data_IF_019367746917
#
_entry.id   IF_019367746917
#
_cell.length_a   1.000
_cell.length_b   1.000
_cell.length_c   1.000
_cell.angle_alpha   90.00
_cell.angle_beta   90.00
_cell.angle_gamma   90.00
#
_symmetry.space_group_name_H-M   'P 1'
#
loop_
_entity.id
_entity.type
_entity.pdbx_description
1 polymer ?
#
# COMPACT_ATOMS: atom_id res chain seq x y z
N UNK A 1 -2.36 -4.30 26.42
CA UNK A 1 -2.47 -4.69 25.28
C UNK A 1 -1.23 -4.19 23.85
N UNK A 2 -0.40 -5.26 24.21
CA UNK A 2 1.29 -4.71 23.01
C UNK A 2 0.96 -4.88 21.75
N UNK A 3 -0.35 -5.94 21.45
CA UNK A 3 -0.87 -6.37 20.25
C UNK A 3 -1.37 -5.33 19.47
N UNK A 4 -2.19 -4.45 20.08
CA UNK A 4 -3.09 -3.72 18.97
C UNK A 4 -2.31 -2.19 18.75
N UNK A 5 -0.81 -1.88 19.66
CA UNK A 5 -0.27 -0.79 18.90
C UNK A 5 0.85 -1.72 18.12
N UNK A 6 1.21 -2.80 17.76
CA UNK A 6 2.53 -3.24 17.01
C UNK A 6 1.91 -3.13 15.45
N UNK A 7 0.74 -3.06 15.48
CA UNK A 7 -0.22 -3.25 14.19
C UNK A 7 -0.14 -1.32 13.55
N UNK A 8 0.72 -0.48 14.60
CA UNK A 8 0.63 0.94 13.62
C UNK A 8 1.58 1.00 13.62
N UNK A 9 2.78 0.03 14.33
CA UNK A 9 4.21 0.05 14.39
C UNK A 9 4.82 -0.20 13.07
N UNK A 10 5.98 1.02 12.99
CA UNK A 10 6.75 0.86 11.42
C UNK A 10 7.66 -0.02 11.33
N UNK A 11 7.94 -0.81 9.98
CA UNK A 11 8.50 -2.09 9.90
C UNK A 11 9.48 -2.37 10.03
N UNK A 12 10.45 -0.70 10.33
CA UNK A 12 12.06 -0.97 10.71
C UNK A 12 12.37 -1.20 12.34
N UNK A 13 11.20 -1.07 13.16
CA UNK A 13 11.34 -1.56 14.79
C UNK A 13 11.01 -2.61 14.81
N UNK A 14 10.51 -3.26 13.94
CA UNK A 14 10.43 -4.98 13.93
C UNK A 14 12.19 -5.66 13.68
N UNK A 15 13.50 -4.95 13.29
CA UNK A 15 14.19 -5.35 13.07
C UNK A 15 15.50 -4.43 13.75
N UNK A 16 14.70 -3.92 14.78
CA UNK A 16 15.60 -3.64 15.89
C UNK A 16 16.17 -2.26 15.66
N UNK A 17 16.24 -1.91 14.12
CA UNK A 17 16.18 -0.05 14.21
C UNK A 17 15.69 1.27 15.05
N UNK A 18 16.44 1.81 15.17
CA UNK A 18 15.63 2.74 15.95
C UNK A 18 14.40 4.02 15.08
N UNK A 19 13.68 4.70 15.53
CA UNK A 19 12.44 5.34 15.10
C UNK A 19 13.15 6.48 14.63
N UNK A 20 12.42 6.79 13.56
CA UNK A 20 12.91 8.58 12.44
C UNK A 20 11.44 8.50 12.31
N UNK A 21 11.78 10.03 12.08
CA UNK A 21 10.56 11.18 11.48
C UNK A 21 10.00 10.38 10.38
N UNK A 22 10.61 8.98 9.98
CA UNK A 22 9.45 8.33 8.63
C UNK A 22 9.15 7.44 9.33
N UNK A 23 9.21 7.11 10.93
CA UNK A 23 8.56 6.05 11.09
C UNK A 23 7.15 6.53 12.02
N UNK A 24 7.22 7.65 12.12
CA UNK A 24 6.69 8.32 12.56
C UNK A 24 5.05 8.89 11.10
N UNK A 25 5.58 9.12 10.04
CA UNK A 25 4.97 8.99 9.41
C UNK A 25 4.29 7.79 9.20
N UNK A 26 4.91 6.96 8.89
CA UNK A 26 4.10 5.68 8.99
C UNK A 26 3.19 4.85 10.00
N UNK A 27 3.20 5.25 11.04
CA UNK A 27 2.50 4.92 11.84
C UNK A 27 1.06 6.02 11.63
N UNK A 28 1.51 7.05 11.44
CA UNK A 28 0.38 8.51 10.74
C UNK A 28 -0.55 8.24 9.56
N UNK A 29 0.28 7.30 8.54
CA UNK A 29 -0.61 6.94 7.57
C UNK A 29 -1.10 5.61 7.29
N UNK A 30 -0.66 4.61 8.41
CA UNK A 30 -1.90 3.34 8.94
C UNK A 30 -2.61 4.17 9.84
N UNK A 31 -2.82 4.73 10.46
CA UNK A 31 -4.16 5.61 11.13
C UNK A 31 -4.77 6.20 9.93
N UNK A 32 -4.22 7.21 8.87
CA UNK A 32 -5.06 7.55 8.05
C UNK A 32 -5.82 6.47 7.11
N UNK A 33 -4.81 5.82 6.79
CA UNK A 33 -5.75 4.45 5.87
C UNK A 33 -6.70 3.58 6.51
N UNK A 34 -6.44 3.65 7.83
CA UNK A 34 -7.32 2.78 8.72
C UNK A 34 -8.98 3.54 9.01
N UNK A 35 -8.91 4.86 9.05
CA UNK A 35 -9.86 6.10 9.30
C UNK A 35 -10.61 5.83 7.71
N UNK A 36 -9.76 5.96 6.75
CA UNK A 36 -10.38 6.23 4.99
C UNK A 36 -11.44 4.60 4.70
N UNK A 37 -10.61 3.20 5.51
CA UNK A 37 -11.07 1.63 4.79
C UNK A 37 -11.42 1.15 5.76
N UNK A 38 -11.69 1.43 7.42
CA UNK A 38 -11.77 0.73 8.45
C UNK A 38 -11.06 -0.52 8.23
N UNK A 39 -9.78 -0.98 7.70
CA UNK A 39 -8.70 -2.08 7.64
C UNK A 39 -7.51 -1.04 7.95
N UNK A 40 -6.45 -2.50 7.95
CA UNK A 40 -5.04 -2.22 8.02
C UNK A 40 -4.66 -2.91 6.41
N UNK A 41 -3.35 -1.82 5.93
CA UNK A 41 -2.95 -1.76 4.99
C UNK A 41 -2.38 -3.49 4.76
N UNK A 42 -1.64 -3.80 5.67
CA UNK A 42 -0.86 -5.07 5.25
C UNK A 42 -1.75 -6.06 6.02
N UNK A 43 -2.49 -5.81 7.16
CA UNK A 43 -3.60 -6.68 7.51
C UNK A 43 -2.48 -6.82 9.29
N UNK A 44 -2.29 -8.04 9.44
CA UNK A 44 -1.57 -8.31 10.88
C UNK A 44 0.05 -8.63 10.33
N UNK A 45 0.70 -8.79 9.15
CA UNK A 45 2.04 -9.59 8.63
C UNK A 45 2.90 -8.48 9.33
N UNK A 46 2.80 -7.14 9.37
CA UNK A 46 4.21 -6.31 9.39
C UNK A 46 4.58 -6.96 11.03
N UNK A 47 3.94 -6.66 11.82
CA UNK A 47 4.71 -7.52 13.47
C UNK A 47 5.18 -8.89 13.34
N UNK A 48 4.70 -9.29 12.65
CA UNK A 48 5.62 -10.51 12.11
C UNK A 48 6.73 -10.93 11.16
N UNK A 49 7.14 -9.67 10.75
CA UNK A 49 8.41 -9.28 9.59
C UNK A 49 9.77 -9.57 10.77
N UNK A 50 10.89 -10.32 10.99
CA UNK A 50 12.03 -10.20 11.23
C UNK A 50 13.02 -9.85 10.53
N UNK A 51 12.70 -9.88 9.17
CA UNK A 51 13.78 -9.88 8.29
C UNK A 51 13.56 -8.52 7.29
N UNK A 52 14.71 -7.73 6.31
CA UNK A 52 14.13 -7.17 5.34
C UNK A 52 13.45 -7.84 4.07
N UNK A 53 14.41 -8.94 3.90
CA UNK A 53 13.27 -9.87 3.07
C UNK A 53 12.20 -10.00 3.39
N UNK A 54 11.54 -10.66 4.28
CA UNK A 54 9.91 -10.79 4.78
C UNK A 54 9.40 -9.65 4.38
N UNK A 55 10.39 -8.22 5.05
CA UNK A 55 9.31 -7.33 4.53
C UNK A 55 9.25 -6.97 3.19
N UNK A 56 10.57 -7.04 2.19
CA UNK A 56 9.87 -7.10 0.96
C UNK A 56 8.34 -8.00 0.40
N UNK A 57 7.92 -8.99 0.95
CA UNK A 57 6.85 -9.92 0.53
C UNK A 57 5.71 -9.10 1.11
N UNK A 58 5.51 -8.10 2.02
CA UNK A 58 4.56 -7.72 2.54
C UNK A 58 3.86 -6.79 1.34
N UNK A 59 2.37 -7.42 0.84
CA UNK A 59 1.38 -7.10 -0.24
C UNK A 59 0.85 -6.01 0.91
N UNK A 60 0.87 -4.86 0.09
CA UNK A 60 0.14 -3.56 0.41
C UNK A 60 -1.29 -3.95 -0.35
N UNK A 61 -2.47 -3.64 0.78
CA UNK A 61 -3.94 -3.44 -0.48
C UNK A 61 -4.30 -2.14 -0.17
N UNK A 62 -4.78 -1.93 -1.69
CA UNK A 62 -5.25 -0.73 -1.79
C UNK A 62 -6.14 -0.35 -1.05
N UNK A 63 -6.54 0.83 -0.75
CA UNK A 63 -7.68 1.31 -0.27
C UNK A 63 -8.64 1.73 -0.91
N UNK A 64 -8.42 1.76 -2.39
CA UNK A 64 -9.54 1.51 -3.31
C UNK A 64 -10.25 0.14 -3.43
N UNK A 65 -9.60 -0.83 -3.09
CA UNK A 65 -10.48 -2.21 -2.58
C UNK A 65 -11.74 -2.11 -1.99
N UNK A 66 -11.10 -1.52 -0.47
CA UNK A 66 -12.53 -1.40 0.79
C UNK A 66 -13.29 -0.02 0.71
N UNK A 67 -12.74 0.70 -0.05
CA UNK A 67 -13.26 2.70 -0.05
C UNK A 67 -13.32 3.11 -1.67
N UNK A 68 -14.10 2.61 -2.40
CA UNK A 68 -14.28 3.15 -4.14
C UNK A 68 -14.76 4.61 -4.61
N UNK A 69 -15.04 5.21 -3.53
CA UNK A 69 -15.16 6.89 -3.52
C UNK A 69 -13.79 7.04 -3.10
N UNK A 70 -13.40 6.55 -2.96
CA UNK A 70 -11.45 7.39 -3.15
C UNK A 70 -11.11 8.03 -3.89
N UNK A 71 -10.49 9.21 -3.78
CA UNK A 71 -9.36 9.49 -5.37
C UNK A 71 -8.41 8.40 -5.15
N UNK A 72 -8.08 8.30 -6.44
CA UNK A 72 -7.06 6.95 -7.20
C UNK A 72 -5.56 7.59 -6.64
N UNK A 73 -5.48 8.79 -6.39
CA UNK A 73 -4.20 9.46 -5.99
C UNK A 73 -3.97 9.87 -4.55
N UNK A 74 -5.12 9.37 -4.00
CA UNK A 74 -4.93 8.81 -2.35
C UNK A 74 -4.16 7.54 -1.61
N UNK A 75 -4.79 7.02 -2.80
CA UNK A 75 -4.06 5.55 -2.39
C UNK A 75 -2.72 5.54 -2.74
N UNK A 76 -2.34 6.12 -3.91
CA UNK A 76 -1.10 5.92 -4.67
C UNK A 76 -0.22 6.83 -3.53
N UNK A 77 -0.61 8.34 -2.60
CA UNK A 77 -0.07 9.01 -1.46
C UNK A 77 0.32 7.73 -0.36
N UNK A 78 -1.25 7.10 0.61
CA UNK A 78 -1.07 6.19 1.25
C UNK A 78 0.17 5.19 0.89
N UNK A 79 -0.05 4.58 -0.15
CA UNK A 79 1.18 3.54 -0.71
C UNK A 79 2.72 4.03 -0.49
N UNK A 80 2.89 4.71 -0.85
CA UNK A 80 4.25 5.76 -0.69
C UNK A 80 4.30 5.97 0.68
N UNK A 81 3.34 6.57 1.61
CA UNK A 81 3.65 6.56 2.94
C UNK A 81 4.03 5.39 4.28
N UNK A 82 3.15 4.47 3.31
CA UNK A 82 3.28 2.90 3.84
C UNK A 82 4.40 1.76 3.63
N UNK A 83 5.04 2.77 2.54
CA UNK A 83 6.17 1.63 2.13
C UNK A 83 7.11 1.44 2.95
N UNK A 84 7.45 -0.63 3.56
CA UNK A 84 7.96 -1.12 4.17
C UNK A 84 9.88 -0.51 4.65
N UNK A 85 9.67 -0.07 3.41
CA UNK A 85 11.69 0.67 3.08
C UNK A 85 11.32 2.07 3.52
N UNK A 86 11.51 2.89 5.03
CA UNK A 86 11.60 4.14 4.95
C UNK A 86 12.37 5.05 4.35
N UNK A 87 13.24 4.48 3.20
CA UNK A 87 13.93 5.39 2.33
C UNK A 87 12.95 5.39 0.97
N UNK A 88 12.02 5.04 0.95
CA UNK A 88 10.75 5.00 -0.06
C UNK A 88 9.82 5.69 -0.02
N UNK A 89 9.62 5.84 1.50
CA UNK A 89 8.48 7.30 1.90
C UNK A 89 9.11 8.55 1.66
N UNK A 90 8.02 9.16 1.90
CA UNK A 90 8.39 10.53 1.96
C UNK A 90 9.22 10.88 2.79
N UNK A 91 10.33 12.42 2.16
CA UNK A 91 11.57 12.43 2.73
C UNK A 91 10.72 13.43 4.03
N UNK A 92 9.78 13.83 4.23
CA UNK A 92 9.61 14.69 5.59
C UNK A 92 7.82 14.60 6.16
N UNK A 93 7.46 13.96 6.98
CA UNK A 93 6.01 14.01 7.30
C UNK A 93 4.94 15.76 6.99
N UNK A 94 5.62 16.26 6.18
CA UNK A 94 5.10 18.09 5.81
C UNK A 94 4.88 17.00 4.59
N UNK A 95 5.59 16.99 3.88
CA UNK A 95 5.10 16.43 2.61
C UNK A 95 4.24 15.57 2.33
N UNK A 96 4.17 14.17 2.83
CA UNK A 96 3.26 13.36 3.05
C UNK A 96 1.46 14.36 3.36
N UNK A 97 1.45 15.39 4.36
CA UNK A 97 0.72 15.98 4.81
C UNK A 97 0.57 16.72 3.56
N UNK A 98 1.29 17.05 2.54
CA UNK A 98 0.58 18.36 1.58
C UNK A 98 0.12 17.30 0.38
N UNK A 99 0.91 16.36 0.55
CA UNK A 99 0.08 15.81 -0.81
C UNK A 99 -1.10 15.18 -0.43
N UNK A 100 -1.19 14.58 0.71
CA UNK A 100 -2.62 14.30 0.74
C UNK A 100 -3.69 15.29 0.88
N UNK A 101 -3.63 17.08 0.60
CA UNK A 101 -4.71 17.98 0.61
C UNK A 101 -4.35 18.48 -0.80
N UNK A 102 -3.43 18.51 -1.40
CA UNK A 102 -3.02 18.79 -2.89
C UNK A 102 -2.10 18.06 -3.88
N UNK A 103 -2.32 17.11 -4.34
CA UNK A 103 -1.36 16.30 -4.68
C UNK A 103 -0.75 16.54 -6.11
N UNK A 104 0.48 16.22 -6.50
CA UNK A 104 1.44 16.77 -7.16
C UNK A 104 0.93 16.37 -8.19
N UNK A 105 1.40 16.40 -9.80
CA UNK A 105 1.57 16.12 -10.71
C UNK A 105 1.80 14.55 -10.93
N UNK A 106 2.86 14.26 -10.08
CA UNK A 106 3.68 13.07 -10.26
C UNK A 106 2.13 11.82 -9.76
N UNK A 107 1.78 12.26 -8.87
CA UNK A 107 0.49 11.37 -7.58
C UNK A 107 -0.63 11.44 -8.69
N UNK A 108 -0.72 12.72 -9.28
CA UNK A 108 -1.89 12.58 -10.59
C UNK A 108 -1.27 11.45 -11.52
N UNK A 109 -0.22 11.50 -11.98
CA UNK A 109 0.27 10.76 -13.29
C UNK A 109 -0.20 9.19 -12.65
N UNK A 110 0.91 9.33 -11.17
CA UNK A 110 0.73 7.64 -10.80
C UNK A 110 -0.74 6.94 -10.95
N UNK A 111 -1.54 7.46 -10.08
CA UNK A 111 -2.82 7.63 -9.91
C UNK A 111 -3.67 7.29 -11.35
N UNK A 112 -3.38 7.80 -12.43
CA UNK A 112 -3.54 7.36 -13.90
C UNK A 112 -2.94 6.34 -14.90
N UNK A 113 -1.48 5.61 -13.60
CA UNK A 113 -1.24 4.71 -14.85
C UNK A 113 -2.24 3.52 -15.07
N UNK A 114 -2.06 2.83 -16.36
CA UNK A 114 -2.73 1.42 -16.61
C UNK A 114 -2.54 0.57 -15.57
N UNK A 115 -2.99 -0.37 -15.30
CA UNK A 115 -3.00 -1.37 -14.73
C UNK A 115 -2.06 -2.32 -14.57
N UNK A 116 -1.53 -2.47 -15.96
CA UNK A 116 0.12 -3.67 -16.39
C UNK A 116 1.18 -2.53 -15.75
N UNK A 117 1.05 -1.42 -15.37
CA UNK A 117 1.91 -0.34 -14.73
C UNK A 117 2.19 -0.43 -13.30
N UNK A 118 0.79 0.03 -12.83
CA UNK A 118 0.87 0.10 -11.41
C UNK A 118 0.54 -1.20 -10.77
N UNK A 119 0.00 -2.33 -11.38
CA UNK A 119 0.26 -3.36 -10.70
C UNK A 119 0.14 -4.68 -12.01
N UNK A 120 1.29 -5.04 -12.00
CA UNK A 120 1.60 -6.10 -13.19
C UNK A 120 1.04 -7.80 -12.91
N UNK A 121 0.64 -7.73 -11.58
CA UNK A 121 0.17 -9.46 -11.08
C UNK A 121 -1.38 -9.26 -10.97
N UNK A 122 -1.81 -7.84 -10.83
CA UNK A 122 -2.96 -7.95 -11.26
C UNK A 122 -3.74 -8.05 -12.50
N UNK A 123 -3.12 -7.01 -13.23
CA UNK A 123 -2.91 -7.15 -14.72
C UNK A 123 -2.82 -8.38 -15.51
N UNK A 124 -1.92 -9.49 -15.26
CA UNK A 124 -1.69 -11.01 -15.70
C UNK A 124 -3.00 -12.00 -15.07
N UNK A 125 -3.46 -11.56 -14.18
CA UNK A 125 -4.19 -12.65 -13.21
C UNK A 125 -5.64 -12.33 -14.18
N UNK A 126 -5.82 -11.29 -13.81
CA UNK A 126 -6.72 -10.34 -15.36
C UNK A 126 -7.11 -11.39 -16.45
N UNK A 127 -5.78 -11.14 -17.35
CA UNK A 127 -5.51 -11.54 -18.59
C UNK A 127 -5.86 -12.78 -18.51
N UNK A 128 -4.59 -13.86 -17.31
CA UNK A 128 -4.84 -15.25 -17.66
C UNK A 128 -6.67 -15.37 -17.46
N UNK A 129 -7.56 -14.88 -16.74
CA UNK A 129 -8.96 -15.64 -16.65
C UNK A 129 -9.58 -15.17 -17.59
N UNK A 130 -9.40 -13.97 -18.41
CA UNK A 130 -10.29 -14.10 -19.28
C UNK A 130 -9.67 -15.25 -20.56
N UNK A 131 -8.57 -15.60 -20.99
CA UNK A 131 -8.10 -16.33 -21.45
C UNK A 131 -8.75 -17.78 -21.76
N UNK A 132 -8.79 -18.10 -19.94
CA UNK A 132 -9.28 -19.25 -19.92
C UNK A 132 -10.76 -19.33 -19.96
N UNK A 133 -11.72 -18.51 -19.76
CA UNK A 133 -12.73 -18.23 -20.38
C UNK A 133 -13.41 -18.06 -22.04
N UNK A 134 -12.51 -17.89 -22.72
CA UNK A 134 -12.24 -18.05 -24.04
C UNK A 134 -11.83 -19.48 -24.41
N UNK A 135 -10.86 -19.99 -23.76
CA UNK A 135 -10.57 -21.20 -23.66
C UNK A 135 -12.07 -22.47 -23.96
N UNK A 136 -12.55 -21.90 -22.61
CA UNK A 136 -13.65 -23.03 -21.99
C UNK A 136 -14.82 -22.89 -23.42
N UNK A 137 -15.31 -21.59 -23.36
CA UNK A 137 -16.09 -21.39 -24.22
C UNK A 137 -15.94 -21.74 -25.99
N UNK A 138 -14.80 -22.54 -26.25
CA UNK A 138 -14.19 -22.70 -27.70
C UNK A 138 -14.33 -24.24 -27.60
N UNK A 139 -14.26 -24.78 -25.91
CA UNK A 139 -14.50 -26.40 -25.97
C UNK A 139 -16.27 -26.59 -25.75
N UNK A 140 -16.84 -25.73 -25.39
CA UNK A 140 -18.17 -26.00 -25.08
C UNK A 140 -18.92 -25.76 -26.91
N UNK A 141 -18.11 -25.03 -27.53
CA UNK A 141 -19.06 -24.74 -28.74
C UNK A 141 -18.51 -26.45 -29.67
#
# INVERSE_FOLDING_TARGET
>A
DILGTAQYTAPEYFLGEGGTSRSDQYSLAVITYQMLTGTLPYGTEVAKTRTRAAQHKLAYQSALSENRELPAWVDEVLKKALHPNPHKRFPALSEFIFELRSPSQEMLKRAQLPLLERDPVLFWKGVSLVLALVVIALLLR
#
